data_IF_644790116216
#
_entry.id   IF_644790116216
#
_cell.length_a   1.000
_cell.length_b   1.000
_cell.length_c   1.000
_cell.angle_alpha   90.00
_cell.angle_beta   90.00
_cell.angle_gamma   90.00
#
_symmetry.space_group_name_H-M   'P 1'
#
loop_
_entity.id
_entity.type
_entity.pdbx_description
1 polymer ?
#
# COMPACT_ATOMS: atom_id res chain seq x y z
N UNK A 1 -2.52 9.99 36.46
CA UNK A 1 -2.22 11.69 35.66
C UNK A 1 -2.53 11.07 33.96
N UNK A 2 -3.33 11.34 33.47
CA UNK A 2 -4.16 11.26 32.43
C UNK A 2 -3.25 12.20 31.17
N UNK A 3 -2.47 12.02 30.79
CA UNK A 3 -1.91 12.68 29.63
C UNK A 3 -3.01 12.47 28.13
N UNK A 4 -3.40 13.74 28.04
CA UNK A 4 -4.77 14.14 26.81
C UNK A 4 -3.66 14.87 26.31
N UNK A 5 -3.60 14.00 25.31
CA UNK A 5 -2.77 14.24 23.72
C UNK A 5 -3.92 14.70 23.17
N UNK A 6 -3.91 16.56 23.03
CA UNK A 6 -3.95 17.25 22.14
C UNK A 6 -3.65 17.64 20.46
N UNK A 7 -3.80 16.07 19.86
CA UNK A 7 -3.21 15.94 18.84
C UNK A 7 -3.97 17.02 17.99
N UNK A 8 -3.67 18.24 17.61
CA UNK A 8 -4.10 19.39 16.57
C UNK A 8 -4.10 18.63 15.08
N UNK A 9 -5.64 18.12 15.04
CA UNK A 9 -5.23 17.78 13.70
C UNK A 9 -5.71 19.21 12.71
N UNK A 10 -4.55 18.93 11.63
CA UNK A 10 -3.92 19.97 10.61
C UNK A 10 -5.29 20.29 9.67
N UNK A 11 -5.56 21.74 9.96
CA UNK A 11 -6.71 21.95 8.96
C UNK A 11 -6.12 23.23 7.96
N UNK A 12 -6.76 23.37 6.48
CA UNK A 12 -6.36 23.88 5.73
C UNK A 12 -7.78 25.12 4.94
N UNK A 13 -7.60 26.40 4.58
CA UNK A 13 -8.64 27.09 4.14
C UNK A 13 -8.76 27.22 2.53
N UNK A 14 -9.60 27.09 2.33
CA UNK A 14 -9.79 27.00 0.42
C UNK A 14 -8.82 27.69 -0.08
N UNK A 15 -8.52 28.82 0.29
CA UNK A 15 -7.57 29.81 -0.36
C UNK A 15 -6.00 28.83 -0.10
N UNK A 16 -5.90 28.56 0.66
CA UNK A 16 -4.45 27.32 1.14
C UNK A 16 -4.66 26.34 0.27
N UNK A 17 -5.68 25.67 -0.35
CA UNK A 17 -5.81 25.02 -0.90
C UNK A 17 -5.49 25.30 -2.92
N UNK A 18 -6.26 25.96 -2.80
CA UNK A 18 -6.30 26.85 -4.33
C UNK A 18 -5.08 27.57 -4.61
N UNK A 19 -3.82 28.14 -3.69
CA UNK A 19 -2.40 28.76 -3.76
C UNK A 19 -1.65 27.38 -3.81
N UNK A 20 -1.97 26.13 -3.00
CA UNK A 20 -0.93 24.98 -3.37
C UNK A 20 -0.57 24.56 -4.49
N UNK A 21 0.97 25.03 -4.61
CA UNK A 21 1.55 24.60 -5.90
C UNK A 21 2.73 23.45 -5.45
N UNK A 22 2.50 22.75 -4.58
CA UNK A 22 3.14 21.51 -3.85
C UNK A 22 3.06 20.29 -5.05
N UNK A 23 4.31 19.79 -5.70
CA UNK A 23 3.59 18.77 -6.76
C UNK A 23 3.13 17.67 -6.02
N UNK A 24 2.34 17.01 -6.75
CA UNK A 24 1.63 15.43 -6.85
C UNK A 24 2.70 14.62 -6.32
N UNK A 25 1.96 13.52 -5.06
CA UNK A 25 3.25 12.74 -4.85
C UNK A 25 3.24 11.47 -5.55
N UNK A 26 4.56 11.18 -5.30
CA UNK A 26 5.49 9.76 -6.52
C UNK A 26 4.33 8.71 -6.15
N UNK A 27 4.09 7.89 -7.11
CA UNK A 27 3.30 6.44 -7.17
C UNK A 27 4.81 5.53 -6.55
N UNK A 28 4.64 5.11 -5.41
CA UNK A 28 5.17 3.61 -5.32
C UNK A 28 4.59 2.66 -6.59
N UNK A 29 3.53 2.37 -6.49
CA UNK A 29 3.17 1.43 -7.48
C UNK A 29 1.91 2.50 -8.77
N UNK A 30 1.94 2.70 -9.80
CA UNK A 30 1.09 3.40 -10.58
C UNK A 30 0.16 2.18 -11.17
N UNK A 31 -1.20 2.92 -11.58
CA UNK A 31 -1.51 4.86 -11.55
C UNK A 31 -2.16 4.94 -10.46
N UNK A 32 -1.35 5.45 -9.54
CA UNK A 32 -2.11 6.25 -8.03
C UNK A 32 -3.12 4.89 -7.62
N UNK A 33 -2.10 3.84 -8.04
CA UNK A 33 -2.40 2.59 -6.43
C UNK A 33 -1.56 2.93 -5.07
N UNK A 34 -0.65 2.98 -4.96
CA UNK A 34 -0.05 3.33 -3.81
C UNK A 34 0.90 4.46 -4.06
N UNK A 35 0.50 5.29 -3.15
CA UNK A 35 1.59 7.03 -3.09
C UNK A 35 2.66 6.69 -1.85
N UNK A 36 3.47 7.18 -1.99
CA UNK A 36 4.55 7.22 -0.86
C UNK A 36 3.57 7.88 0.43
N UNK A 37 3.82 6.96 1.74
CA UNK A 37 2.99 7.30 3.19
C UNK A 37 1.89 6.75 2.68
N UNK A 38 1.65 6.26 1.58
CA UNK A 38 -0.06 5.67 1.54
C UNK A 38 -0.24 4.16 2.21
N UNK A 39 -1.30 3.62 2.60
CA UNK A 39 -1.92 2.40 3.21
C UNK A 39 -2.94 1.74 2.58
N UNK A 40 -2.13 0.58 1.90
CA UNK A 40 -3.24 -0.44 0.45
C UNK A 40 -3.72 -1.49 1.52
N UNK A 41 -5.22 -1.55 1.47
CA UNK A 41 -6.09 -2.80 2.30
C UNK A 41 -7.02 -3.41 1.00
N UNK A 42 -6.78 -4.87 1.33
CA UNK A 42 -7.58 -5.57 0.27
C UNK A 42 -9.04 -6.84 1.42
N UNK A 43 -9.67 -5.62 0.98
CA UNK A 43 -10.78 -6.01 1.46
C UNK A 43 -12.31 -7.23 0.03
N UNK A 44 -12.62 -8.28 0.85
CA UNK A 44 -13.13 -8.96 0.08
C UNK A 44 -13.44 -10.11 1.14
N UNK A 45 -14.38 -11.11 0.64
CA UNK A 45 -15.16 -11.98 1.20
C UNK A 45 -13.85 -13.56 1.35
N UNK A 46 -14.45 -14.34 2.84
CA UNK A 46 -13.10 -15.93 2.73
C UNK A 46 -12.96 -16.36 1.80
N UNK A 47 -11.61 -16.57 1.36
CA UNK A 47 -11.19 -17.84 0.46
C UNK A 47 -11.92 -17.06 -1.16
N UNK A 48 -11.68 -16.07 -1.24
CA UNK A 48 -12.06 -15.37 -2.85
C UNK A 48 -10.62 -14.73 -3.60
N UNK A 49 -9.08 -16.10 -2.70
CA UNK A 49 -7.85 -15.29 -3.30
C UNK A 49 -7.12 -13.77 -2.94
N UNK A 50 -7.97 -13.58 -1.80
CA UNK A 50 -6.84 -12.43 -1.42
C UNK A 50 -5.35 -12.35 -1.43
N UNK A 51 -5.16 -13.90 -0.76
CA UNK A 51 -3.56 -13.85 -0.19
C UNK A 51 -2.97 -14.13 -1.10
N UNK A 52 -3.53 -14.75 -2.50
CA UNK A 52 -2.64 -15.75 -3.61
C UNK A 52 -2.21 -14.60 -4.61
N UNK A 53 -3.48 -13.66 -4.69
CA UNK A 53 -3.28 -12.17 -5.45
C UNK A 53 -2.25 -11.32 -4.80
N UNK A 54 -2.25 -11.46 -3.41
CA UNK A 54 -1.07 -10.55 -2.83
C UNK A 54 -0.01 -10.87 -3.22
N UNK A 55 0.55 -12.25 -2.84
CA UNK A 55 1.84 -12.86 -2.46
C UNK A 55 2.39 -12.78 -4.26
N UNK A 56 1.41 -12.78 -5.23
CA UNK A 56 1.75 -12.17 -6.65
C UNK A 56 2.14 -12.05 -7.24
N UNK A 57 1.68 -10.53 -6.70
CA UNK A 57 1.97 -9.11 -6.74
C UNK A 57 2.81 -8.46 -5.81
N UNK A 58 3.02 -9.20 -4.74
CA UNK A 58 4.67 -8.53 -4.20
C UNK A 58 5.53 -9.32 -4.89
N UNK A 59 5.75 -10.68 -5.29
CA UNK A 59 6.40 -10.80 -6.42
C UNK A 59 7.09 -9.68 -7.62
N UNK A 60 5.97 -9.66 -8.42
CA UNK A 60 6.23 -8.45 -9.43
C UNK A 60 6.73 -7.43 -8.83
N UNK A 61 5.94 -6.58 -8.05
CA UNK A 61 6.71 -5.61 -7.34
C UNK A 61 8.20 -5.94 -6.84
N UNK A 62 8.67 -7.25 -6.32
CA UNK A 62 10.13 -7.46 -5.88
C UNK A 62 10.97 -7.65 -7.13
N UNK A 63 10.42 -8.05 -8.06
CA UNK A 63 11.02 -7.96 -9.76
C UNK A 63 11.07 -6.29 -9.99
N UNK A 64 10.38 -5.51 -9.87
CA UNK A 64 10.01 -4.31 -10.25
C UNK A 64 9.25 -4.53 -12.46
N UNK A 65 8.20 -5.60 -12.06
CA UNK A 65 7.73 -5.94 -13.30
C UNK A 65 6.07 -5.80 -13.20
N UNK A 66 5.10 -5.10 -14.50
CA UNK A 66 4.06 -4.65 -14.00
C UNK A 66 3.08 -6.18 -14.11
N UNK A 67 2.09 -5.87 -12.94
CA UNK A 67 1.39 -7.06 -12.55
C UNK A 67 -0.49 -6.48 -12.83
N UNK A 68 -1.25 -7.23 -13.70
CA UNK A 68 -2.17 -6.65 -14.19
C UNK A 68 -2.26 -5.22 -14.45
N UNK A 69 -1.66 -4.48 -14.87
CA UNK A 69 -1.31 -3.02 -15.39
C UNK A 69 -0.81 -1.92 -13.95
N UNK A 70 -1.14 -2.75 -12.39
CA UNK A 70 -0.30 -2.19 -11.71
C UNK A 70 1.42 -2.12 -11.99
N UNK A 71 2.45 -0.82 -12.06
CA UNK A 71 3.63 -1.13 -12.47
C UNK A 71 4.24 -0.33 -10.65
N UNK A 72 5.36 -1.31 -10.80
CA UNK A 72 6.22 -0.51 -9.21
C UNK A 72 7.19 0.56 -10.17
N UNK A 73 7.65 1.78 -9.48
CA UNK A 73 8.45 2.61 -9.72
C UNK A 73 9.82 2.35 -9.67
N UNK A 74 10.11 0.92 -9.29
CA UNK A 74 11.53 0.19 -9.26
C UNK A 74 11.36 -1.20 -8.39
N UNK A 75 12.03 -2.03 -8.48
CA UNK A 75 12.28 -3.23 -7.67
C UNK A 75 12.44 -2.76 -6.70
N UNK A 76 11.04 -3.57 -5.96
CA UNK A 76 11.23 -3.60 -4.53
C UNK A 76 12.08 -4.73 -3.51
N UNK A 77 12.30 -3.89 -2.57
CA UNK A 77 12.75 -4.89 -1.12
C UNK A 77 11.10 -4.90 -0.70
N UNK A 78 10.95 -6.37 -0.64
CA UNK A 78 9.43 -6.75 0.04
C UNK A 78 9.90 -7.42 1.47
N UNK A 79 9.14 -7.15 2.70
CA UNK A 79 9.25 -7.37 4.04
C UNK A 79 7.03 -8.04 3.87
N UNK A 80 7.04 -9.66 3.89
CA UNK A 80 5.78 -10.13 4.17
C UNK A 80 5.42 -11.10 5.35
N UNK A 81 4.99 -10.16 6.27
CA UNK A 81 4.27 -11.25 7.36
C UNK A 81 2.80 -11.57 7.31
N UNK A 82 2.67 -13.01 6.75
CA UNK A 82 1.61 -14.02 7.20
C UNK A 82 1.41 -14.73 8.76
N UNK A 83 -0.04 -14.23 9.01
CA UNK A 83 -0.47 -14.85 10.34
C UNK A 83 -1.55 -15.76 10.45
N UNK A 84 -2.15 -16.15 9.23
CA UNK A 84 -3.32 -17.00 9.30
C UNK A 84 -2.95 -18.59 8.77
N UNK A 85 -1.65 -18.68 7.77
CA UNK A 85 -1.36 -20.43 7.49
C UNK A 85 -0.08 -21.05 8.07
N UNK A 86 -0.26 -22.34 7.86
CA UNK A 86 1.48 -22.64 8.39
C UNK A 86 2.17 -22.68 7.48
N UNK A 87 3.57 -22.81 7.65
CA UNK A 87 5.01 -23.15 7.00
C UNK A 87 4.25 -23.69 5.39
N UNK A 88 3.95 -24.56 5.60
CA UNK A 88 4.18 -25.93 4.54
C UNK A 88 2.96 -25.80 3.77
N UNK A 89 1.78 -24.81 4.34
CA UNK A 89 0.87 -24.59 3.53
C UNK A 89 1.52 -23.28 2.43
N UNK A 90 2.10 -22.88 2.65
CA UNK A 90 2.71 -21.59 2.27
C UNK A 90 3.76 -22.02 1.11
N UNK A 91 4.50 -23.50 0.62
CA UNK A 91 4.99 -24.04 -0.16
C UNK A 91 4.00 -24.21 -1.47
N UNK A 92 2.91 -24.30 -1.13
CA UNK A 92 1.83 -24.17 -2.78
C UNK A 92 1.55 -22.94 -3.19
N UNK A 93 1.79 -21.98 -3.08
CA UNK A 93 1.30 -20.89 -2.84
C UNK A 93 2.42 -19.88 -3.98
#
# INVERSE_FOLDING_TARGET
MLQTITQKIPFFSVKEYLDDQSPIPEDIISPRILTQRGLLVFGGPPKIGKSDFLISWLIHMAAGVSFLGMTPSRPLKIFYMQTEIEYDYMKER
#
